data_IF_632118478988
#
_entry.id   IF_632118478988
#
_cell.length_a   1.000
_cell.length_b   1.000
_cell.length_c   1.000
_cell.angle_alpha   90.00
_cell.angle_beta   90.00
_cell.angle_gamma   90.00
#
_symmetry.space_group_name_H-M   'P 1'
#
loop_
_entity.id
_entity.type
_entity.pdbx_description
1 polymer ?
#
# COMPACT_ATOMS: atom_id res chain seq x y z
N UNK A 1 46.39 -18.63 -21.21
CA UNK A 1 46.33 -20.13 -21.31
C UNK A 1 44.82 -20.35 -20.29
N UNK A 2 44.57 -19.52 -19.69
CA UNK A 2 42.76 -19.56 -18.92
C UNK A 2 42.03 -18.18 -19.72
N UNK A 3 41.02 -18.50 -20.52
CA UNK A 3 40.10 -17.38 -21.22
C UNK A 3 39.43 -17.70 -20.52
N UNK A 4 38.43 -16.14 -19.96
CA UNK A 4 37.61 -15.97 -19.02
C UNK A 4 37.58 -16.41 -18.00
N UNK A 5 38.75 -16.54 -17.08
CA UNK A 5 38.73 -17.02 -15.79
C UNK A 5 39.02 -15.09 -15.04
N UNK A 6 38.27 -15.60 -13.66
CA UNK A 6 38.54 -14.69 -13.06
C UNK A 6 39.28 -15.43 -11.86
N UNK A 7 40.31 -14.12 -10.87
CA UNK A 7 41.29 -14.14 -10.06
C UNK A 7 40.29 -15.18 -8.68
N UNK A 8 39.02 -15.02 -8.19
CA UNK A 8 37.98 -16.07 -7.76
C UNK A 8 37.99 -17.49 -8.37
N UNK A 9 38.06 -17.91 -9.53
CA UNK A 9 37.86 -18.71 -10.20
C UNK A 9 39.15 -19.82 -10.03
N UNK A 10 40.08 -19.40 -10.22
CA UNK A 10 41.59 -19.60 -10.34
C UNK A 10 42.02 -20.00 -9.02
N UNK A 11 41.68 -19.29 -7.79
CA UNK A 11 41.50 -19.48 -6.12
C UNK A 11 41.04 -21.03 -5.77
N UNK A 12 39.75 -20.79 -6.31
CA UNK A 12 39.06 -22.19 -6.26
C UNK A 12 40.19 -23.42 -6.58
N UNK A 13 39.98 -23.68 -8.33
CA UNK A 13 41.01 -24.70 -8.52
C UNK A 13 41.88 -24.71 -7.68
N UNK A 14 42.85 -23.52 -7.33
CA UNK A 14 44.26 -24.10 -6.83
C UNK A 14 44.06 -24.60 -5.25
N UNK A 15 42.76 -24.45 -4.81
CA UNK A 15 42.18 -25.23 -3.39
C UNK A 15 42.03 -26.40 -3.70
N UNK A 16 41.52 -26.65 -5.11
CA UNK A 16 40.80 -28.15 -5.18
C UNK A 16 42.00 -29.07 -5.46
N UNK A 17 43.20 -28.19 -6.04
CA UNK A 17 44.23 -28.85 -6.29
C UNK A 17 45.01 -29.82 -4.90
N UNK A 18 44.80 -29.00 -3.92
CA UNK A 18 45.52 -29.10 -2.86
C UNK A 18 46.18 -28.20 -2.39
N UNK A 19 46.49 -27.08 -2.75
CA UNK A 19 47.19 -25.44 -2.73
C UNK A 19 46.85 -25.01 -1.54
N UNK A 20 47.37 -24.63 -0.60
CA UNK A 20 47.89 -23.39 0.13
C UNK A 20 47.36 -22.39 -0.51
N UNK A 21 46.76 -21.53 -0.28
CA UNK A 21 46.60 -20.15 -0.78
C UNK A 21 46.89 -18.53 0.27
N UNK A 22 47.88 -17.95 -0.05
CA UNK A 22 47.81 -15.99 1.05
C UNK A 22 46.55 -15.47 0.28
N UNK A 23 46.27 -14.71 1.08
CA UNK A 23 45.12 -13.84 0.78
C UNK A 23 45.48 -13.28 0.07
N UNK A 24 46.62 -12.41 -0.47
CA UNK A 24 47.36 -11.57 -0.87
C UNK A 24 47.82 -12.09 -2.25
N UNK A 25 47.66 -13.20 -2.89
CA UNK A 25 47.99 -14.14 -4.23
C UNK A 25 47.51 -13.22 -5.12
N UNK A 26 48.27 -12.89 -6.09
CA UNK A 26 47.66 -12.61 -7.50
C UNK A 26 47.39 -13.47 -8.32
N UNK A 27 46.84 -13.20 -9.53
CA UNK A 27 46.33 -14.09 -10.85
C UNK A 27 47.75 -14.46 -11.41
N UNK A 28 48.64 -13.81 -11.35
CA UNK A 28 49.85 -14.52 -11.78
C UNK A 28 50.58 -15.28 -11.19
N UNK A 29 50.58 -14.96 -9.90
CA UNK A 29 51.14 -16.23 -8.90
C UNK A 29 50.33 -17.36 -9.12
N UNK A 30 48.78 -17.32 -8.91
CA UNK A 30 47.84 -18.25 -8.87
C UNK A 30 48.14 -18.90 -10.18
N UNK A 31 48.56 -18.63 -11.13
CA UNK A 31 48.40 -19.45 -12.97
C UNK A 31 49.89 -19.98 -12.63
N UNK A 32 50.85 -19.79 -11.66
CA UNK A 32 52.32 -20.32 -11.91
C UNK A 32 51.90 -21.83 -10.69
N UNK A 33 51.47 -21.27 -9.54
CA UNK A 33 51.22 -22.30 -8.67
C UNK A 33 50.44 -23.68 -9.35
N UNK A 34 49.13 -23.13 -9.97
CA UNK A 34 48.45 -24.10 -10.62
C UNK A 34 49.20 -24.84 -11.83
N UNK A 35 50.33 -24.19 -12.17
CA UNK A 35 51.28 -24.80 -13.58
C UNK A 35 52.32 -25.56 -12.81
N UNK A 36 52.47 -25.44 -11.72
CA UNK A 36 53.49 -26.22 -10.93
C UNK A 36 53.03 -27.43 -10.03
N UNK A 37 52.01 -27.32 -10.40
CA UNK A 37 51.36 -28.48 -9.46
C UNK A 37 51.69 -29.93 -10.19
N UNK A 38 51.21 -30.68 -9.42
CA UNK A 38 51.59 -32.20 -9.70
C UNK A 38 50.52 -32.56 -10.96
N UNK A 39 49.09 -32.79 -10.69
CA UNK A 39 47.75 -32.47 -11.28
C UNK A 39 47.98 -31.93 -12.96
N UNK A 40 48.45 -30.59 -12.66
CA UNK A 40 48.89 -30.13 -14.12
C UNK A 40 50.03 -30.94 -14.94
N UNK A 41 51.15 -30.92 -14.28
CA UNK A 41 52.39 -31.62 -14.91
C UNK A 41 52.28 -33.42 -15.92
N UNK A 42 51.06 -34.15 -15.19
CA UNK A 42 50.42 -35.03 -15.17
C UNK A 42 49.43 -35.61 -16.09
N UNK A 43 48.25 -34.43 -16.12
CA UNK A 43 47.25 -33.96 -16.87
C UNK A 43 46.72 -33.01 -17.13
N UNK A 44 47.10 -32.57 -18.06
CA UNK A 44 46.85 -30.86 -18.66
C UNK A 44 45.48 -30.80 -18.59
N UNK A 45 44.83 -31.22 -19.10
CA UNK A 45 43.42 -31.55 -19.80
C UNK A 45 42.34 -31.98 -19.03
N UNK A 46 42.78 -32.41 -17.81
CA UNK A 46 42.07 -32.40 -15.97
C UNK A 46 41.78 -31.19 -15.91
N UNK A 47 42.89 -30.34 -15.38
CA UNK A 47 43.04 -29.41 -14.57
C UNK A 47 42.45 -28.31 -15.98
N UNK A 48 42.26 -28.14 -17.16
CA UNK A 48 41.54 -27.31 -18.32
C UNK A 48 39.69 -27.77 -17.47
N UNK A 49 39.66 -28.89 -17.46
CA UNK A 49 37.71 -29.66 -17.42
C UNK A 49 37.79 -29.01 -15.89
N UNK A 50 38.66 -28.93 -14.96
CA UNK A 50 38.36 -28.23 -13.81
C UNK A 50 37.99 -26.95 -13.66
N UNK A 51 38.75 -26.30 -14.53
CA UNK A 51 38.97 -24.21 -14.51
C UNK A 51 37.43 -24.12 -15.73
N UNK A 52 37.14 -25.18 -16.55
CA UNK A 52 36.14 -24.90 -17.28
C UNK A 52 34.84 -25.08 -16.58
N UNK A 53 34.69 -25.97 -15.65
CA UNK A 53 33.80 -26.59 -14.46
C UNK A 53 33.30 -25.09 -13.38
N UNK A 54 34.65 -25.20 -12.97
CA UNK A 54 34.28 -23.92 -11.74
C UNK A 54 33.77 -22.56 -12.48
N UNK A 55 34.31 -22.13 -13.66
CA UNK A 55 33.69 -21.28 -14.69
C UNK A 55 32.34 -21.46 -14.53
N UNK A 56 31.92 -22.29 -15.28
CA UNK A 56 30.81 -22.63 -15.92
C UNK A 56 29.54 -22.87 -14.08
N UNK A 57 30.06 -23.15 -13.14
CA UNK A 57 29.29 -23.47 -11.73
C UNK A 57 29.08 -21.90 -11.22
N UNK A 58 30.01 -21.02 -11.40
CA UNK A 58 29.78 -19.53 -11.16
C UNK A 58 28.81 -19.15 -11.88
N UNK A 59 29.07 -19.25 -13.11
CA UNK A 59 27.69 -18.67 -13.97
C UNK A 59 26.70 -19.22 -13.66
N UNK A 60 26.39 -20.76 -13.37
CA UNK A 60 25.28 -21.10 -13.52
C UNK A 60 24.40 -20.39 -11.97
N UNK A 61 25.21 -20.31 -10.47
CA UNK A 61 25.24 -19.75 -9.45
C UNK A 61 24.46 -18.26 -9.42
N UNK A 62 25.02 -17.89 -10.68
CA UNK A 62 25.09 -15.84 -10.87
C UNK A 62 23.15 -15.80 -11.66
N UNK A 63 22.99 -16.93 -12.24
CA UNK A 63 21.96 -16.95 -13.07
C UNK A 63 20.68 -17.53 -12.19
N UNK A 64 20.87 -18.32 -11.34
CA UNK A 64 19.72 -18.96 -10.20
C UNK A 64 20.15 -18.13 -9.10
N UNK A 65 21.01 -17.21 -8.65
CA UNK A 65 20.28 -15.68 -8.05
C UNK A 65 19.78 -14.79 -8.72
N UNK A 66 19.88 -14.44 -9.94
CA UNK A 66 19.05 -13.89 -10.54
C UNK A 66 17.61 -14.00 -10.54
N UNK A 67 17.36 -15.80 -10.65
CA UNK A 67 16.22 -15.92 -10.81
C UNK A 67 15.39 -15.80 -9.51
N UNK A 68 15.99 -16.23 -8.34
CA UNK A 68 15.70 -16.21 -7.03
C UNK A 68 15.10 -14.98 -6.48
N UNK A 69 15.69 -13.61 -7.22
CA UNK A 69 15.44 -12.19 -7.29
C UNK A 69 14.48 -11.69 -8.13
N UNK A 70 14.33 -12.57 -9.31
CA UNK A 70 13.06 -12.41 -10.14
C UNK A 70 11.51 -12.91 -9.36
N UNK A 71 11.85 -14.05 -9.27
CA UNK A 71 10.74 -14.35 -8.43
C UNK A 71 10.46 -14.14 -7.10
N UNK A 72 11.45 -13.59 -6.25
CA UNK A 72 10.91 -12.42 -5.02
C UNK A 72 10.09 -11.32 -5.16
N UNK A 73 10.89 -10.56 -6.62
CA UNK A 73 9.74 -9.63 -6.92
C UNK A 73 8.78 -9.77 -7.47
N UNK A 74 8.59 -10.74 -8.27
CA UNK A 74 6.96 -11.51 -8.94
C UNK A 74 6.15 -11.66 -7.79
N UNK A 75 6.36 -11.92 -6.70
CA UNK A 75 5.96 -12.74 -5.38
C UNK A 75 5.64 -11.58 -4.50
N UNK A 76 6.28 -10.29 -4.40
CA UNK A 76 6.15 -9.29 -3.59
C UNK A 76 5.15 -8.25 -4.37
N UNK A 77 5.22 -8.27 -5.60
CA UNK A 77 4.28 -7.73 -6.38
C UNK A 77 2.47 -8.02 -6.48
N UNK A 78 2.33 -9.26 -6.52
CA UNK A 78 1.44 -10.27 -6.51
C UNK A 78 1.11 -10.15 -4.91
N UNK A 79 1.63 -10.28 -4.02
CA UNK A 79 0.90 -9.52 -2.75
C UNK A 79 0.54 -8.44 -2.28
N UNK A 80 1.40 -7.45 -3.00
CA UNK A 80 0.91 -5.60 -2.87
C UNK A 80 -0.63 -5.81 -3.61
N UNK A 81 -0.58 -6.21 -4.93
CA UNK A 81 -1.88 -6.08 -5.87
C UNK A 81 -3.14 -6.99 -4.71
N UNK A 82 -2.65 -8.16 -4.75
CA UNK A 82 -3.75 -8.81 -3.70
C UNK A 82 -4.31 -7.79 -2.68
N UNK A 83 -3.23 -7.00 -1.57
CA UNK A 83 -3.78 -6.12 -0.38
C UNK A 83 -4.68 -5.13 -1.04
N UNK A 84 -4.43 -4.48 -2.35
CA UNK A 84 -4.78 -3.12 -2.93
C UNK A 84 -6.44 -4.11 -3.51
N UNK A 85 -6.51 -5.07 -3.65
CA UNK A 85 -7.84 -5.57 -4.60
C UNK A 85 -8.40 -5.88 -3.20
N UNK A 86 -8.21 -6.05 -1.78
CA UNK A 86 -8.91 -6.53 -0.52
C UNK A 86 -9.04 -5.41 -0.01
N UNK A 87 -8.29 -4.00 0.02
CA UNK A 87 -8.53 -2.79 -0.12
C UNK A 87 -9.59 -2.04 -0.59
N UNK A 88 -9.76 -2.10 -1.84
CA UNK A 88 -11.01 -1.96 -2.66
C UNK A 88 -11.98 -2.87 -2.49
N UNK A 89 -12.13 -4.03 -2.03
CA UNK A 89 -13.24 -4.87 -2.12
C UNK A 89 -14.03 -3.81 -0.25
N UNK A 90 -13.17 -3.89 0.29
CA UNK A 90 -13.07 -3.38 2.01
C UNK A 90 -14.70 -1.96 1.66
N UNK A 91 -13.85 -1.14 0.79
CA UNK A 91 -13.90 0.04 0.50
C UNK A 91 -15.75 0.33 -0.26
N UNK A 92 -15.58 -1.03 -1.47
CA UNK A 92 -17.26 -1.45 -1.79
C UNK A 92 -18.03 -1.91 -1.21
N UNK A 93 -17.84 -2.68 -0.07
CA UNK A 93 -18.57 -2.86 1.26
C UNK A 93 -19.00 -2.14 2.11
N UNK A 94 -17.67 -1.10 2.26
CA UNK A 94 -18.89 0.35 3.17
C UNK A 94 -19.24 1.21 2.51
N UNK A 95 -19.02 1.34 1.37
CA UNK A 95 -20.24 2.22 0.45
C UNK A 95 -21.35 1.70 0.69
N UNK A 96 -21.89 0.34 0.27
CA UNK A 96 -22.73 -0.47 -0.08
C UNK A 96 -23.59 -0.27 1.40
N UNK A 97 -23.27 -0.57 2.53
CA UNK A 97 -23.76 -0.61 3.69
C UNK A 97 -23.85 1.18 4.14
N UNK A 98 -23.18 2.07 4.17
CA UNK A 98 -23.37 3.00 4.24
C UNK A 98 -25.04 3.25 3.47
N UNK A 99 -24.69 3.04 2.17
CA UNK A 99 -26.22 3.41 1.05
C UNK A 99 -27.16 2.45 1.36
N UNK A 100 -27.26 1.38 2.07
CA UNK A 100 -28.60 0.98 2.83
C UNK A 100 -29.02 0.88 3.72
N UNK A 101 -28.03 1.81 4.92
CA UNK A 101 -28.49 2.14 6.19
C UNK A 101 -29.32 3.50 5.70
N UNK A 102 -29.32 4.11 4.30
CA UNK A 102 -29.81 5.36 4.14
C UNK A 102 -31.11 5.00 3.33
N UNK A 103 -31.23 3.87 2.84
CA UNK A 103 -32.56 3.97 2.52
C UNK A 103 -33.25 3.31 3.50
N UNK A 104 -32.53 2.00 4.34
CA UNK A 104 -33.36 1.93 5.57
C UNK A 104 -34.12 2.98 5.94
N UNK A 105 -33.71 3.90 6.75
CA UNK A 105 -33.48 5.00 7.28
C UNK A 105 -34.85 6.36 6.92
N UNK A 106 -34.86 5.93 5.33
CA UNK A 106 -35.62 7.28 4.77
C UNK A 106 -37.10 6.06 4.78
N UNK A 107 -36.65 4.68 4.55
CA UNK A 107 -38.22 4.10 4.51
C UNK A 107 -38.90 4.39 6.07
N UNK A 108 -37.81 4.24 7.05
CA UNK A 108 -38.41 4.27 8.37
C UNK A 108 -39.02 6.04 8.67
N UNK A 109 -38.21 6.94 8.56
CA UNK A 109 -39.00 8.02 8.43
C UNK A 109 -40.78 8.20 7.88
N UNK A 110 -40.49 8.10 6.62
CA UNK A 110 -41.46 7.85 5.98
C UNK A 110 -42.72 7.32 6.37
N UNK A 111 -42.72 6.16 6.79
CA UNK A 111 -43.58 5.35 7.43
C UNK A 111 -44.10 6.04 8.73
N UNK A 112 -43.13 6.74 9.78
CA UNK A 112 -43.49 7.34 10.94
C UNK A 112 -44.11 8.60 10.99
N UNK A 113 -43.80 9.38 9.49
CA UNK A 113 -44.69 10.73 9.11
C UNK A 113 -46.29 10.40 8.72
N UNK A 114 -46.33 9.37 8.01
CA UNK A 114 -47.40 8.73 7.37
C UNK A 114 -48.24 8.20 8.38
N UNK A 115 -47.59 7.54 10.28
CA UNK A 115 -48.48 7.49 11.15
C UNK A 115 -48.98 8.76 12.04
N UNK A 116 -48.34 9.97 11.68
CA UNK A 116 -48.86 10.92 12.62
C UNK A 116 -50.07 11.11 11.95
N UNK A 117 -51.30 11.37 12.95
CA UNK A 117 -52.51 11.62 13.11
C UNK A 117 -52.37 12.98 13.30
N UNK A 118 -53.00 13.82 12.42
CA UNK A 118 -53.25 15.08 12.86
C UNK A 118 -54.73 15.25 14.16
N UNK A 119 -54.31 15.74 14.81
CA UNK A 119 -55.75 15.71 16.00
C UNK A 119 -56.17 17.50 15.72
N UNK A 120 -57.28 17.55 15.18
CA UNK A 120 -57.45 19.40 14.86
C UNK A 120 -58.51 19.53 16.37
N UNK A 121 -57.75 19.83 17.37
CA UNK A 121 -58.82 20.46 18.45
C UNK A 121 -59.06 21.97 17.75
N UNK A 122 -60.82 22.01 18.05
CA UNK A 122 -61.35 23.39 17.89
C UNK A 122 -60.91 24.12 19.44
N UNK A 123 -60.27 25.28 18.51
CA UNK A 123 -59.91 26.60 19.49
C UNK A 123 -61.82 27.17 20.11
N UNK A 124 -62.22 27.51 21.05
CA UNK A 124 -63.48 27.64 21.79
C UNK A 124 -62.96 29.18 21.57
N UNK A 125 -64.27 29.64 20.97
CA UNK A 125 -64.51 31.15 20.35
C UNK A 125 -64.93 31.61 21.71
N UNK A 126 -64.50 32.52 22.20
CA UNK A 126 -64.76 33.05 23.06
C UNK A 126 -65.54 34.12 22.98
N UNK A 127 -66.56 34.73 23.83
CA UNK A 127 -68.31 35.58 23.47
C UNK A 127 -66.98 37.09 23.19
N UNK A 128 -67.00 37.48 22.81
CA UNK A 128 -66.89 39.08 21.54
C UNK A 128 -68.16 39.91 22.92
N UNK A 129 -67.54 40.29 23.84
CA UNK A 129 -67.78 41.45 25.02
C UNK A 129 -67.27 42.67 24.48
N UNK A 130 -67.98 43.50 23.34
CA UNK A 130 -67.76 44.51 22.99
C UNK A 130 -67.95 46.02 23.91
N UNK A 131 -66.96 46.41 23.79
CA UNK A 131 -66.95 48.21 23.92
C UNK A 131 -66.84 48.44 25.67
N UNK A 132 -65.91 49.17 26.04
CA UNK A 132 -65.58 50.55 25.53
C UNK A 132 -63.76 50.83 25.40
N UNK A 133 -63.55 51.86 24.61
CA UNK A 133 -62.50 52.37 24.50
C UNK A 133 -62.07 53.77 25.20
N UNK A 134 -60.62 53.44 25.68
CA UNK A 134 -59.95 54.42 26.14
C UNK A 134 -58.81 54.69 25.81
N UNK A 135 -58.05 56.10 25.10
CA UNK A 135 -56.65 56.21 24.53
C UNK A 135 -55.59 56.04 25.55
N UNK A 136 -54.29 55.28 25.24
CA UNK A 136 -53.11 55.71 25.41
C UNK A 136 -52.14 54.20 25.42
N UNK A 137 -51.80 54.33 24.10
CA UNK A 137 -50.09 53.42 23.68
C UNK A 137 -49.26 53.69 24.62
N UNK A 138 -48.44 52.78 25.40
CA UNK A 138 -47.49 52.44 24.96
C UNK A 138 -46.85 51.56 24.99
N UNK A 139 -46.22 51.06 23.49
CA UNK A 139 -46.04 49.66 23.59
C UNK A 139 -44.76 49.75 23.95
N UNK A 140 -44.52 48.56 24.88
CA UNK A 140 -43.10 47.71 25.24
C UNK A 140 -42.77 46.56 24.39
N UNK A 141 -42.45 46.70 23.07
CA UNK A 141 -41.87 45.70 22.51
C UNK A 141 -40.60 44.95 22.98
N UNK A 142 -40.35 43.35 23.69
CA UNK A 142 -39.45 42.82 23.56
C UNK A 142 -39.57 41.58 23.00
N UNK A 143 -38.24 41.57 21.93
CA UNK A 143 -38.13 40.85 21.08
C UNK A 143 -37.75 39.68 21.39
N UNK A 144 -38.54 38.26 20.73
CA UNK A 144 -38.15 37.11 20.87
C UNK A 144 -36.97 37.04 19.84
N UNK A 145 -36.02 36.14 20.23
CA UNK A 145 -34.84 36.15 19.84
C UNK A 145 -34.66 34.94 18.85
N UNK A 146 -34.80 35.16 17.43
CA UNK A 146 -34.42 34.51 16.23
C UNK A 146 -33.38 33.74 16.43
N UNK A 147 -33.30 32.49 16.65
CA UNK A 147 -31.73 31.60 16.27
C UNK A 147 -31.99 31.55 14.90
N UNK A 148 -30.51 31.93 14.67
CA UNK A 148 -29.89 31.37 13.63
C UNK A 148 -29.09 30.85 13.53
N UNK A 149 -28.67 29.32 12.66
CA UNK A 149 -28.11 28.60 12.48
C UNK A 149 -26.76 29.36 12.22
N UNK A 150 -25.86 28.20 12.68
CA UNK A 150 -24.35 28.93 12.56
C UNK A 150 -23.48 28.38 11.54
N UNK A 151 -23.46 28.84 10.04
CA UNK A 151 -22.38 28.50 9.07
C UNK A 151 -21.18 28.75 9.10
N UNK A 152 -20.02 27.91 9.15
CA UNK A 152 -18.35 27.72 9.36
C UNK A 152 -18.66 28.18 8.16
N UNK A 153 -17.13 29.45 8.02
CA UNK A 153 -16.52 29.69 6.99
C UNK A 153 -16.29 29.01 6.31
N UNK A 154 -15.66 27.99 6.07
CA UNK A 154 -14.25 27.64 4.83
C UNK A 154 -14.05 27.83 3.47
N UNK A 155 -15.62 28.67 2.88
CA UNK A 155 -16.17 29.11 1.81
C UNK A 155 -15.87 30.28 1.10
N UNK A 156 -14.95 31.53 1.04
CA UNK A 156 -15.08 32.14 1.09
C UNK A 156 -13.56 32.83 0.08
N UNK A 157 -13.26 31.96 -1.02
CA UNK A 157 -12.81 32.20 -1.78
C UNK A 157 -12.87 31.32 -3.59
N UNK A 158 -14.11 32.55 -4.01
CA UNK A 158 -14.15 32.91 -5.50
C UNK A 158 -15.46 33.91 -6.03
N UNK A 159 -14.43 34.84 -6.68
CA UNK A 159 -15.75 35.27 -7.47
C UNK A 159 -16.26 36.81 -6.65
N UNK A 160 -15.97 38.12 -7.14
CA UNK A 160 -14.80 38.80 -8.05
C UNK A 160 -15.26 40.27 -7.73
#
# INVERSE_FOLDING_TARGET
>A
MFKNCRKEDLRIVALELGETLSDKVTIVELTEIIKENKYFKEDVEFVKELIQYTIEDRKKAEEDRKKAEEDRKKAEEARLREKELELELARLHRVNSDNERTDESYNSLDALVKSVRILTVKVPNRPEEQKTVNRDMVVQTVKSDIITPYITQSERETRK
#
